data_IF_363716032342
#
_entry.id   IF_363716032342
#
_cell.length_a   1.000
_cell.length_b   1.000
_cell.length_c   1.000
_cell.angle_alpha   90.00
_cell.angle_beta   90.00
_cell.angle_gamma   90.00
#
_symmetry.space_group_name_H-M   'P 1'
#
loop_
_entity.id
_entity.type
_entity.pdbx_description
1 polymer ?
#
# COMPACT_ATOMS: atom_id res chain seq x y z
N UNK A 1 -29.34 4.76 -20.64
CA UNK A 1 -28.00 5.59 -20.35
C UNK A 1 -28.22 6.51 -18.86
N UNK A 2 -27.47 6.13 -17.82
CA UNK A 2 -27.59 7.32 -16.54
C UNK A 2 -26.57 8.47 -16.99
N UNK A 3 -27.98 9.73 -17.37
CA UNK A 3 -27.30 10.70 -17.33
C UNK A 3 -26.18 11.05 -15.72
N UNK A 4 -25.12 11.74 -16.61
CA UNK A 4 -23.93 12.04 -15.94
C UNK A 4 -24.43 13.41 -14.72
N UNK A 5 -24.50 13.24 -13.64
CA UNK A 5 -25.58 14.79 -13.12
C UNK A 5 -23.92 15.17 -12.53
N UNK A 6 -23.11 16.18 -12.95
CA UNK A 6 -21.94 16.87 -12.96
C UNK A 6 -22.11 17.66 -12.00
N UNK A 7 -23.93 18.35 -11.95
CA UNK A 7 -23.55 19.64 -11.10
C UNK A 7 -25.60 19.89 -10.70
N UNK A 8 -25.47 20.00 -9.56
CA UNK A 8 -27.17 20.63 -9.01
C UNK A 8 -27.63 20.84 -10.17
N UNK A 9 -28.54 19.88 -10.32
CA UNK A 9 -29.42 19.82 -11.64
C UNK A 9 -29.57 20.01 -13.04
N UNK A 10 -28.06 20.67 -13.46
CA UNK A 10 -27.60 20.61 -14.73
C UNK A 10 -27.46 20.00 -15.42
N UNK A 11 -28.48 20.42 -16.62
CA UNK A 11 -27.88 18.62 -17.61
C UNK A 11 -26.77 19.27 -18.47
N UNK A 12 -26.19 18.49 -18.39
CA UNK A 12 -24.86 18.56 -19.17
C UNK A 12 -24.73 17.87 -20.75
N UNK A 13 -24.69 18.06 -21.74
CA UNK A 13 -24.96 17.42 -23.17
C UNK A 13 -23.89 16.59 -23.29
N UNK A 14 -23.81 15.13 -23.67
CA UNK A 14 -22.66 14.40 -24.06
C UNK A 14 -22.94 13.07 -24.78
N UNK A 15 -21.60 13.01 -25.53
CA UNK A 15 -21.57 11.66 -26.47
C UNK A 15 -20.54 11.10 -25.97
N UNK A 16 -21.20 9.40 -26.95
CA UNK A 16 -19.94 8.50 -26.31
C UNK A 16 -19.27 8.26 -28.12
N UNK A 17 -18.22 8.77 -27.98
CA UNK A 17 -17.17 8.31 -29.19
C UNK A 17 -16.56 6.81 -29.48
N UNK A 18 -16.79 6.02 -30.26
CA UNK A 18 -16.75 4.83 -30.51
C UNK A 18 -15.05 4.44 -30.78
N UNK A 19 -14.67 5.60 -31.45
CA UNK A 19 -13.17 5.32 -31.97
C UNK A 19 -11.96 6.12 -31.10
N UNK A 20 -12.55 7.10 -30.06
CA UNK A 20 -11.61 7.39 -29.27
C UNK A 20 -11.94 6.42 -27.82
N UNK A 21 -12.98 5.45 -27.79
CA UNK A 21 -13.34 4.70 -26.58
C UNK A 21 -13.60 5.76 -25.47
N UNK A 22 -13.89 6.69 -25.75
CA UNK A 22 -14.19 7.64 -24.19
C UNK A 22 -15.62 8.49 -24.47
N UNK A 23 -15.93 9.45 -23.35
CA UNK A 23 -17.08 10.42 -23.22
C UNK A 23 -16.57 11.88 -23.74
N UNK A 24 -17.42 12.80 -24.37
CA UNK A 24 -17.12 13.97 -24.78
C UNK A 24 -18.48 14.67 -23.87
N UNK A 25 -18.32 15.90 -23.47
CA UNK A 25 -19.18 16.78 -22.57
C UNK A 25 -19.04 17.95 -23.30
N UNK A 26 -19.86 18.67 -23.53
CA UNK A 26 -20.42 20.23 -23.90
C UNK A 26 -20.09 21.02 -23.20
N UNK A 27 -18.74 21.79 -23.58
CA UNK A 27 -18.07 22.74 -23.17
C UNK A 27 -19.33 23.88 -22.96
N UNK A 28 -19.81 24.47 -22.91
CA UNK A 28 -20.80 25.50 -23.10
C UNK A 28 -21.84 25.12 -22.05
N UNK A 29 -22.50 23.85 -21.83
CA UNK A 29 -23.24 23.08 -21.13
C UNK A 29 -22.14 23.35 -19.49
N UNK A 30 -21.04 22.93 -19.42
CA UNK A 30 -20.46 22.81 -18.08
C UNK A 30 -20.40 24.66 -17.88
N UNK A 31 -19.79 25.28 -19.15
CA UNK A 31 -19.34 26.46 -18.75
C UNK A 31 -20.62 27.15 -17.61
N UNK A 32 -21.99 26.98 -18.63
CA UNK A 32 -23.48 27.42 -18.23
C UNK A 32 -23.69 26.86 -16.73
N UNK A 33 -23.32 25.65 -16.30
CA UNK A 33 -23.71 25.41 -15.16
C UNK A 33 -22.59 25.94 -13.98
N UNK A 34 -21.60 26.45 -14.54
CA UNK A 34 -20.78 26.55 -13.47
C UNK A 34 -20.57 28.65 -13.34
N UNK A 35 -21.32 29.21 -14.79
CA UNK A 35 -21.57 30.69 -14.11
C UNK A 35 -21.96 30.98 -14.19
N UNK A 36 -22.34 32.50 -13.66
CA UNK A 36 -23.89 33.16 -13.84
C UNK A 36 -24.05 33.31 -15.09
N UNK A 37 -23.32 33.23 -16.18
CA UNK A 37 -23.45 34.45 -17.27
C UNK A 37 -24.60 34.17 -18.25
N UNK A 38 -25.21 35.04 -18.69
CA UNK A 38 -26.11 35.00 -19.42
C UNK A 38 -25.82 35.01 -20.41
N UNK A 39 -24.80 35.15 -21.65
CA UNK A 39 -24.28 34.35 -22.65
C UNK A 39 -23.44 33.30 -22.07
N UNK A 40 -23.98 32.11 -21.87
CA UNK A 40 -22.63 31.38 -21.96
C UNK A 40 -21.45 30.76 -23.04
N UNK A 41 -22.11 31.20 -23.95
CA UNK A 41 -21.10 30.97 -25.38
C UNK A 41 -20.33 32.43 -25.46
N UNK A 42 -20.96 33.32 -25.46
CA UNK A 42 -19.53 34.60 -25.10
C UNK A 42 -18.25 34.14 -24.26
N UNK A 43 -19.24 33.74 -23.10
CA UNK A 43 -18.28 33.54 -21.97
C UNK A 43 -17.54 32.25 -22.31
N UNK A 44 -17.35 31.52 -23.01
CA UNK A 44 -17.00 30.49 -23.65
C UNK A 44 -15.51 31.10 -24.51
N UNK A 45 -16.33 31.93 -25.45
CA UNK A 45 -15.34 32.13 -26.51
C UNK A 45 -14.35 33.51 -25.36
N UNK A 46 -14.65 33.89 -24.69
CA UNK A 46 -13.50 34.89 -23.64
C UNK A 46 -12.28 33.98 -23.06
N UNK A 47 -13.24 32.86 -22.91
CA UNK A 47 -12.27 31.53 -21.72
C UNK A 47 -11.34 31.10 -22.81
N UNK A 48 -11.92 30.72 -24.03
CA UNK A 48 -11.37 30.03 -25.22
C UNK A 48 -9.94 30.83 -25.55
N UNK A 49 -10.28 32.36 -25.68
CA UNK A 49 -8.88 33.21 -26.38
C UNK A 49 -7.96 32.98 -25.10
N UNK A 50 -8.38 33.66 -24.00
CA UNK A 50 -7.22 33.37 -22.81
C UNK A 50 -6.68 32.26 -22.50
N UNK A 51 -7.29 31.21 -22.43
CA UNK A 51 -6.41 29.56 -22.84
C UNK A 51 -5.35 29.78 -23.62
N UNK A 52 -5.73 29.83 -25.01
CA UNK A 52 -5.10 29.89 -26.02
C UNK A 52 -3.93 30.64 -25.77
N UNK A 53 -4.38 32.16 -25.44
CA UNK A 53 -2.93 32.83 -25.29
C UNK A 53 -2.08 32.47 -23.99
N UNK A 54 -2.63 31.68 -23.27
CA UNK A 54 -1.65 31.15 -21.83
C UNK A 54 -1.05 29.72 -22.51
N UNK A 55 -1.23 29.11 -23.63
CA UNK A 55 -0.30 28.13 -24.05
C UNK A 55 -0.96 26.64 -23.84
N UNK A 56 -2.32 27.41 -23.38
CA UNK A 56 -3.17 25.63 -22.47
C UNK A 56 -3.42 24.82 -23.64
N UNK A 57 -2.84 23.81 -23.48
CA UNK A 57 -3.27 22.57 -25.02
C UNK A 57 -4.59 22.05 -24.44
N UNK A 58 -5.44 22.30 -23.48
CA UNK A 58 -7.09 21.81 -23.88
C UNK A 58 -7.88 22.03 -24.47
N UNK A 59 -7.44 23.50 -24.67
CA UNK A 59 -8.59 24.02 -25.86
C UNK A 59 -7.92 23.96 -27.40
N UNK A 60 -7.02 23.09 -27.53
CA UNK A 60 -5.95 22.39 -29.30
C UNK A 60 -7.26 21.04 -28.73
N UNK A 61 -7.16 20.46 -27.61
CA UNK A 61 -8.04 19.09 -27.46
C UNK A 61 -9.68 19.21 -27.59
N UNK A 62 -10.09 20.28 -27.68
CA UNK A 62 -11.89 20.65 -28.03
C UNK A 62 -12.28 20.15 -29.36
N UNK A 63 -13.33 19.19 -29.63
CA UNK A 63 -13.44 18.56 -30.83
C UNK A 63 -14.88 19.26 -31.20
N UNK A 64 -15.08 19.49 -32.26
CA UNK A 64 -16.74 19.70 -32.79
C UNK A 64 -17.36 18.55 -33.02
N UNK A 65 -18.42 18.44 -32.06
CA UNK A 65 -19.07 17.40 -32.38
C UNK A 65 -20.77 18.01 -32.77
N UNK A 66 -21.75 17.25 -33.61
CA UNK A 66 -23.12 17.53 -33.34
C UNK A 66 -23.52 16.70 -32.26
N UNK A 67 -24.34 18.05 -31.02
CA UNK A 67 -24.89 17.43 -30.23
C UNK A 67 -26.46 17.75 -30.10
N UNK A 68 -27.61 17.12 -30.07
CA UNK A 68 -28.91 17.66 -30.01
C UNK A 68 -29.17 18.67 -28.91
N UNK A 69 -29.64 19.91 -29.70
CA UNK A 69 -30.05 21.55 -29.00
C UNK A 69 -31.33 21.03 -28.66
N UNK A 70 -31.76 22.16 -27.72
CA UNK A 70 -33.05 21.74 -26.93
C UNK A 70 -34.29 22.08 -27.67
N UNK A 71 -33.87 22.56 -29.65
CA UNK A 71 -35.05 22.68 -30.16
C UNK A 71 -34.91 21.30 -31.00
N UNK A 72 -34.54 20.22 -30.60
CA UNK A 72 -34.67 18.53 -31.04
C UNK A 72 -33.51 18.76 -32.17
N UNK A 73 -32.80 19.70 -32.88
CA UNK A 73 -31.89 20.12 -34.16
C UNK A 73 -30.72 19.50 -33.64
N UNK A 74 -29.77 18.70 -34.73
CA UNK A 74 -28.03 18.63 -34.25
C UNK A 74 -27.40 19.93 -34.33
N UNK A 75 -26.59 20.30 -33.60
CA UNK A 75 -25.74 21.33 -33.56
C UNK A 75 -24.28 21.18 -33.48
N UNK A 76 -23.57 21.65 -34.25
CA UNK A 76 -22.12 21.51 -34.13
C UNK A 76 -21.86 22.33 -32.88
N UNK A 77 -21.01 20.97 -31.34
CA UNK A 77 -21.09 21.77 -30.55
C UNK A 77 -19.46 21.92 -30.17
N UNK A 78 -18.71 22.86 -29.45
CA UNK A 78 -17.47 22.26 -28.49
C UNK A 78 -17.50 21.45 -27.87
N UNK A 79 -16.86 20.24 -27.86
CA UNK A 79 -16.58 19.63 -26.89
C UNK A 79 -15.16 18.89 -26.19
N UNK A 80 -15.04 18.64 -25.20
CA UNK A 80 -13.84 17.81 -24.26
C UNK A 80 -14.22 16.60 -23.67
N UNK A 81 -13.15 15.76 -24.13
CA UNK A 81 -13.14 14.22 -23.30
C UNK A 81 -12.88 15.19 -21.45
N UNK A 82 -12.91 13.73 -20.62
CA UNK A 82 -12.96 14.14 -19.19
C UNK A 82 -12.00 14.65 -19.10
N UNK A 83 -10.85 14.60 -19.54
CA UNK A 83 -9.81 15.36 -18.93
C UNK A 83 -10.13 16.84 -19.38
N UNK A 84 -9.93 17.34 -20.24
CA UNK A 84 -10.11 18.52 -21.08
C UNK A 84 -11.35 19.08 -20.09
N UNK A 85 -11.89 18.80 -20.00
CA UNK A 85 -13.73 19.76 -19.51
C UNK A 85 -12.45 19.68 -17.51
N UNK A 86 -12.05 18.66 -17.09
CA UNK A 86 -11.61 19.02 -16.02
C UNK A 86 -10.42 20.25 -15.69
N UNK A 87 -9.79 20.07 -16.65
CA UNK A 87 -8.89 20.97 -17.10
C UNK A 87 -9.61 23.07 -17.26
N UNK A 88 -10.72 22.47 -18.19
CA UNK A 88 -11.19 23.69 -18.11
C UNK A 88 -11.93 24.51 -17.01
N UNK A 89 -12.35 23.49 -16.47
CA UNK A 89 -13.59 23.57 -15.02
C UNK A 89 -12.46 24.67 -13.96
N UNK A 90 -10.71 24.53 -13.69
CA UNK A 90 -9.80 24.68 -13.44
C UNK A 90 -9.74 26.31 -13.67
N UNK A 91 -9.83 26.38 -15.15
CA UNK A 91 -9.78 28.18 -15.07
C UNK A 91 -10.89 28.63 -15.40
N UNK A 92 -11.80 28.41 -14.66
CA UNK A 92 -13.47 29.11 -14.98
C UNK A 92 -12.96 29.80 -13.60
N UNK A 93 -13.12 31.59 -13.35
CA UNK A 93 -13.14 32.08 -12.19
C UNK A 93 -14.48 32.44 -11.70
N UNK A 94 -15.05 31.69 -11.31
CA UNK A 94 -16.32 31.39 -10.62
C UNK A 94 -16.61 30.87 -9.18
N UNK A 95 -17.21 31.37 -8.41
CA UNK A 95 -17.33 30.78 -7.44
C UNK A 95 -18.28 29.41 -7.07
N UNK A 96 -18.97 29.70 -8.32
CA UNK A 96 -19.71 27.96 -8.66
C UNK A 96 -18.95 27.20 -9.05
N UNK A 97 -17.69 27.46 -9.44
CA UNK A 97 -17.18 26.42 -9.88
C UNK A 97 -16.05 26.00 -8.52
N UNK A 98 -15.88 26.68 -7.91
CA UNK A 98 -14.84 26.69 -6.68
C UNK A 98 -15.19 25.13 -5.65
N UNK A 99 -16.42 25.00 -4.96
CA UNK A 99 -16.60 23.32 -4.71
C UNK A 99 -16.41 22.12 -5.47
N UNK A 100 -16.48 22.80 -7.13
CA UNK A 100 -15.76 21.49 -7.33
C UNK A 100 -14.06 21.32 -7.50
N UNK A 101 -13.46 22.37 -7.80
CA UNK A 101 -11.97 22.52 -7.48
C UNK A 101 -11.35 21.97 -6.44
N UNK A 102 -12.27 22.08 -5.34
CA UNK A 102 -12.10 21.76 -3.77
C UNK A 102 -11.88 20.15 -3.86
N UNK A 103 -13.70 19.98 -4.68
CA UNK A 103 -13.19 18.36 -4.58
C UNK A 103 -12.48 17.31 -5.65
N UNK A 104 -11.76 18.14 -6.58
CA UNK A 104 -11.25 17.49 -7.17
C UNK A 104 -9.57 17.62 -6.67
N UNK A 105 -9.11 18.68 -5.95
CA UNK A 105 -8.19 18.87 -5.11
C UNK A 105 -8.18 17.83 -3.94
N UNK A 106 -9.05 17.45 -3.19
CA UNK A 106 -9.06 16.02 -2.39
C UNK A 106 -8.84 14.88 -2.86
N UNK A 107 -10.09 14.52 -4.25
CA UNK A 107 -9.69 13.25 -5.16
C UNK A 107 -8.27 13.26 -5.34
N UNK A 108 -7.47 14.40 -5.59
CA UNK A 108 -5.86 14.11 -6.01
C UNK A 108 -5.02 13.78 -4.98
N UNK A 109 -5.53 14.34 -3.65
CA UNK A 109 -4.76 13.94 -2.30
C UNK A 109 -4.90 12.83 -2.44
N UNK A 110 -6.32 12.27 -2.55
CA UNK A 110 -6.65 11.23 -1.12
C UNK A 110 -6.23 10.01 -2.38
N UNK A 111 -5.94 10.11 -3.81
CA UNK A 111 -5.16 9.37 -4.46
C UNK A 111 -3.84 9.34 -4.62
N UNK A 112 -2.82 10.24 -3.82
CA UNK A 112 -1.61 10.44 -3.63
C UNK A 112 -1.01 9.58 -2.65
N UNK A 113 -1.82 9.27 -1.12
CA UNK A 113 -1.88 9.12 -0.16
C UNK A 113 -2.59 7.21 -0.40
N UNK A 114 -2.98 7.07 -1.17
CA UNK A 114 -3.42 5.49 -2.05
C UNK A 114 -2.46 4.67 -2.53
N UNK A 115 -1.66 5.47 -3.54
CA UNK A 115 -0.38 5.09 -3.94
C UNK A 115 1.11 4.93 -3.26
N UNK A 116 1.15 6.29 -1.58
CA UNK A 116 1.87 6.38 -1.45
C UNK A 116 1.89 4.76 -0.10
N UNK A 117 0.47 4.64 0.19
CA UNK A 117 -0.25 3.29 1.22
C UNK A 117 0.66 1.99 0.39
N UNK A 118 -0.01 2.26 -0.68
CA UNK A 118 0.39 1.18 -1.36
C UNK A 118 1.87 0.70 -1.91
N UNK A 119 2.40 1.54 -1.61
CA UNK A 119 4.31 1.45 -2.10
C UNK A 119 4.67 1.04 -0.54
N UNK A 120 4.37 1.62 0.19
CA UNK A 120 4.41 1.00 1.82
C UNK A 120 4.55 -0.54 2.03
N UNK A 121 3.06 -0.59 1.46
CA UNK A 121 2.75 -1.88 1.64
C UNK A 121 3.58 -2.84 1.12
N UNK A 122 3.72 -2.72 -0.56
CA UNK A 122 4.24 -3.67 -1.27
C UNK A 122 6.40 -3.72 -0.65
N UNK A 123 6.63 -2.29 -0.05
CA UNK A 123 7.98 -2.87 0.61
C UNK A 123 8.33 -3.39 1.56
N UNK A 124 7.11 -3.62 2.05
CA UNK A 124 7.30 -4.52 3.38
C UNK A 124 6.72 -5.53 2.95
N UNK A 125 6.23 -6.25 2.22
CA UNK A 125 6.00 -7.34 1.65
C UNK A 125 7.66 -7.97 0.86
N UNK A 126 7.88 -7.06 0.25
CA UNK A 126 9.23 -7.49 -0.35
C UNK A 126 10.36 -7.53 1.17
N UNK A 127 10.52 -7.17 1.93
CA UNK A 127 11.11 -6.91 3.27
C UNK A 127 10.59 -7.99 3.55
N UNK A 128 9.92 -8.46 4.11
CA UNK A 128 9.47 -10.03 4.54
C UNK A 128 9.87 -10.79 4.44
N UNK A 129 9.94 -11.28 2.82
CA UNK A 129 10.14 -12.23 1.89
C UNK A 129 11.30 -12.11 2.06
N UNK A 130 11.90 -11.64 1.89
CA UNK A 130 13.78 -11.46 1.72
C UNK A 130 14.35 -11.83 3.46
N UNK A 131 13.52 -10.75 4.24
CA UNK A 131 13.77 -11.69 5.86
C UNK A 131 13.80 -13.05 6.08
N UNK A 132 12.61 -13.12 5.40
CA UNK A 132 11.71 -15.19 5.88
C UNK A 132 13.09 -16.13 5.10
N UNK A 133 13.16 -15.92 3.95
CA UNK A 133 14.51 -16.42 3.48
C UNK A 133 15.70 -16.50 4.00
N UNK A 134 15.79 -15.43 4.71
CA UNK A 134 17.36 -15.14 5.33
C UNK A 134 17.22 -15.57 6.53
N UNK A 135 15.99 -15.61 7.46
CA UNK A 135 15.97 -16.76 8.31
C UNK A 135 15.94 -18.55 8.43
N UNK A 136 15.72 -18.81 6.82
CA UNK A 136 15.22 -20.27 6.85
C UNK A 136 16.72 -20.45 6.44
N UNK A 137 17.87 -19.89 6.01
CA UNK A 137 19.02 -20.40 6.16
C UNK A 137 20.24 -20.18 7.12
N UNK A 138 19.75 -19.27 8.12
CA UNK A 138 20.31 -19.06 9.20
C UNK A 138 19.88 -20.37 10.78
N UNK A 139 18.44 -20.62 10.40
CA UNK A 139 18.02 -21.50 11.15
C UNK A 139 18.79 -22.62 10.60
N UNK A 140 19.19 -22.98 9.50
CA UNK A 140 20.14 -24.09 9.31
C UNK A 140 21.34 -24.09 10.17
N UNK A 141 21.85 -23.41 9.70
CA UNK A 141 23.46 -22.77 10.25
C UNK A 141 23.21 -23.10 11.86
N UNK A 142 22.27 -22.64 12.23
CA UNK A 142 21.72 -22.69 14.05
C UNK A 142 21.43 -24.12 14.37
N UNK A 143 20.81 -25.13 13.72
CA UNK A 143 20.66 -26.50 13.82
C UNK A 143 21.65 -27.14 13.89
N UNK A 144 22.95 -26.73 12.74
CA UNK A 144 24.02 -27.74 12.75
C UNK A 144 24.93 -27.36 13.94
N UNK A 145 24.81 -26.08 14.30
CA UNK A 145 25.66 -25.66 15.99
C UNK A 145 24.61 -26.24 16.93
N UNK A 146 23.88 -26.23 16.91
CA UNK A 146 23.28 -26.74 18.38
C UNK A 146 23.22 -28.52 18.38
N UNK A 147 23.20 -29.27 17.29
CA UNK A 147 23.46 -30.29 16.83
C UNK A 147 24.95 -30.89 17.30
N UNK A 148 25.91 -30.02 17.28
CA UNK A 148 27.43 -29.86 17.74
C UNK A 148 27.50 -29.90 19.51
N UNK A 149 26.44 -29.06 19.53
CA UNK A 149 26.07 -28.82 21.02
C UNK A 149 25.70 -29.76 21.77
N UNK A 150 25.15 -30.62 21.06
CA UNK A 150 24.36 -32.07 22.04
C UNK A 150 22.95 -32.09 22.21
N UNK A 151 22.35 -31.25 21.16
CA UNK A 151 21.19 -31.02 20.73
C UNK A 151 20.43 -32.42 19.70
N UNK A 152 20.56 -33.48 20.02
CA UNK A 152 20.34 -34.92 19.18
C UNK A 152 18.81 -34.99 18.78
N UNK A 153 18.17 -34.59 19.75
CA UNK A 153 16.38 -35.47 19.21
C UNK A 153 15.77 -34.58 18.93
N UNK A 154 14.36 -34.65 18.16
CA UNK A 154 13.23 -34.04 17.89
C UNK A 154 12.90 -33.18 19.17
N UNK A 155 12.61 -33.59 20.29
CA UNK A 155 12.43 -32.91 21.73
C UNK A 155 13.18 -32.24 22.02
N UNK A 156 14.59 -32.24 21.77
CA UNK A 156 15.83 -31.31 22.35
C UNK A 156 15.43 -30.23 21.50
N UNK A 157 15.37 -30.19 20.14
CA UNK A 157 15.13 -29.51 19.04
C UNK A 157 13.89 -28.54 19.28
N UNK A 158 13.12 -28.67 20.02
CA UNK A 158 12.06 -28.34 20.46
C UNK A 158 12.19 -27.73 21.53
N UNK A 159 13.15 -27.95 22.49
CA UNK A 159 13.41 -27.50 23.73
C UNK A 159 14.53 -26.20 23.45
N UNK A 160 14.93 -26.11 22.53
CA UNK A 160 16.31 -25.68 21.91
C UNK A 160 15.82 -24.34 21.45
N UNK A 161 14.34 -24.35 20.96
CA UNK A 161 13.60 -23.43 19.85
C UNK A 161 13.03 -22.82 20.73
N UNK A 162 12.37 -23.25 21.58
CA UNK A 162 11.75 -22.41 22.79
C UNK A 162 12.57 -21.67 23.27
N UNK A 163 13.80 -21.96 23.72
CA UNK A 163 14.52 -20.96 24.68
C UNK A 163 14.83 -20.23 23.87
N UNK A 164 15.37 -20.01 22.93
CA UNK A 164 15.11 -18.93 21.80
C UNK A 164 13.74 -17.84 22.33
N UNK A 165 12.78 -18.25 21.80
CA UNK A 165 11.69 -17.62 21.89
C UNK A 165 11.59 -16.95 23.13
N UNK A 166 11.18 -17.52 24.42
CA UNK A 166 11.62 -17.52 25.88
C UNK A 166 12.37 -16.30 25.77
N UNK A 167 13.64 -16.19 25.40
CA UNK A 167 14.44 -15.26 25.38
C UNK A 167 13.83 -13.80 24.88
N UNK A 168 13.48 -14.12 23.75
CA UNK A 168 13.11 -12.73 22.46
C UNK A 168 11.94 -12.32 22.87
N UNK A 169 10.75 -12.93 23.24
CA UNK A 169 9.42 -12.54 23.72
C UNK A 169 9.18 -13.13 25.09
N UNK A 170 9.75 -12.43 25.86
CA UNK A 170 9.40 -12.36 27.35
C UNK A 170 9.01 -13.57 28.38
N UNK A 171 9.48 -15.20 27.54
CA UNK A 171 8.57 -15.65 28.56
C UNK A 171 8.03 -16.94 27.62
N UNK A 172 6.95 -16.16 26.43
CA UNK A 172 6.39 -17.06 25.13
C UNK A 172 7.29 -17.92 24.59
N UNK A 173 6.96 -19.03 24.61
CA UNK A 173 6.78 -20.38 23.68
C UNK A 173 6.01 -20.18 22.16
N UNK A 174 7.09 -21.48 21.76
CA UNK A 174 6.26 -21.33 19.93
C UNK A 174 4.68 -21.49 20.13
N UNK A 175 4.25 -22.31 21.01
CA UNK A 175 3.22 -22.92 21.43
C UNK A 175 2.31 -21.10 21.78
N UNK A 176 2.82 -20.53 22.99
CA UNK A 176 2.57 -19.27 22.80
C UNK A 176 1.77 -18.52 22.17
N UNK A 177 3.38 -18.14 21.09
CA UNK A 177 3.46 -17.31 19.85
C UNK A 177 2.14 -17.55 18.82
N UNK A 178 1.93 -18.60 18.57
CA UNK A 178 1.02 -19.33 18.01
C UNK A 178 -0.40 -19.16 18.54
N UNK A 179 -0.71 -18.94 19.44
CA UNK A 179 -2.30 -18.81 20.40
C UNK A 179 -2.46 -17.54 20.36
N UNK A 180 -0.85 -16.53 20.51
CA UNK A 180 -1.27 -14.86 20.34
C UNK A 180 -1.62 -14.51 19.06
N UNK A 181 -1.16 -15.06 18.17
CA UNK A 181 -1.35 -14.84 16.60
C UNK A 181 -2.37 -15.35 16.01
N UNK A 182 -2.78 -16.07 16.77
CA UNK A 182 -4.27 -17.10 16.39
C UNK A 182 -3.90 -17.88 15.10
N UNK A 183 -3.05 -18.70 15.20
CA UNK A 183 -2.30 -19.24 14.06
C UNK A 183 -2.89 -20.90 14.08
N UNK A 184 -3.36 -21.94 12.93
CA UNK A 184 -4.00 -23.06 12.62
C UNK A 184 -2.38 -23.67 13.29
N UNK A 185 -2.54 -25.15 13.98
CA UNK A 185 -1.75 -26.01 13.97
C UNK A 185 -0.52 -26.20 12.81
N UNK A 186 -0.86 -26.27 11.50
CA UNK A 186 -0.44 -26.05 10.14
C UNK A 186 -0.13 -24.77 10.11
N UNK A 187 0.12 -24.21 10.47
CA UNK A 187 1.08 -22.36 9.98
C UNK A 187 2.21 -22.65 10.67
N UNK A 188 3.23 -21.72 9.82
CA UNK A 188 4.70 -21.67 10.54
C UNK A 188 4.25 -20.28 11.29
N UNK A 189 4.55 -19.74 12.41
CA UNK A 189 5.18 -18.50 13.20
C UNK A 189 5.97 -17.83 12.39
N UNK A 190 6.92 -17.91 11.42
CA UNK A 190 7.99 -17.28 11.02
C UNK A 190 7.08 -16.87 9.48
N UNK A 191 6.00 -17.25 8.91
CA UNK A 191 5.34 -16.60 8.17
C UNK A 191 4.02 -15.68 8.25
N UNK A 192 4.14 -15.60 9.38
CA UNK A 192 2.89 -14.74 9.88
C UNK A 192 3.76 -13.85 11.01
N UNK A 193 4.91 -12.82 10.56
CA UNK A 193 5.74 -12.29 11.26
C UNK A 193 6.06 -11.04 10.41
N UNK A 194 6.23 -9.74 10.96
CA UNK A 194 6.62 -8.01 10.10
C UNK A 194 8.02 -8.47 9.77
N UNK A 195 8.59 -7.65 9.24
CA UNK A 195 9.95 -7.68 8.50
C UNK A 195 10.77 -7.46 9.78
N UNK A 196 10.23 -6.28 10.78
CA UNK A 196 10.93 -5.84 12.21
C UNK A 196 11.32 -7.27 12.56
N UNK A 197 10.09 -7.75 13.56
CA UNK A 197 10.29 -9.17 14.01
C UNK A 197 11.15 -10.54 13.36
N UNK A 198 10.53 -10.87 12.12
CA UNK A 198 11.71 -11.41 11.04
C UNK A 198 13.14 -10.68 11.85
N UNK A 199 13.53 -9.57 11.24
CA UNK A 199 14.89 -9.41 11.77
C UNK A 199 14.98 -9.35 12.95
N UNK A 200 14.48 -9.02 14.30
CA UNK A 200 14.92 -9.45 15.61
C UNK A 200 15.03 -11.37 15.68
N UNK A 201 14.72 -12.36 14.95
CA UNK A 201 14.49 -13.17 14.67
C UNK A 201 15.85 -13.31 14.55
N UNK A 202 15.90 -13.27 13.20
CA UNK A 202 17.68 -13.11 12.26
C UNK A 202 18.60 -13.51 13.13
N UNK A 203 18.50 -11.99 14.03
CA UNK A 203 19.52 -11.32 14.53
C UNK A 203 19.85 -11.91 15.91
N UNK A 204 18.76 -12.72 16.72
CA UNK A 204 19.07 -13.66 17.72
C UNK A 204 19.85 -15.09 17.14
N UNK A 205 19.27 -15.66 15.93
CA UNK A 205 19.44 -16.81 15.35
C UNK A 205 21.06 -16.85 14.93
N UNK A 206 21.20 -15.35 14.30
CA UNK A 206 23.23 -15.52 14.03
C UNK A 206 23.94 -15.32 14.96
N UNK A 207 23.48 -14.21 16.11
CA UNK A 207 24.45 -14.48 17.14
C UNK A 207 24.04 -15.58 18.38
N UNK A 208 23.39 -16.48 18.36
CA UNK A 208 23.08 -17.53 19.18
C UNK A 208 23.86 -18.61 18.58
N UNK A 209 23.95 -18.92 17.07
CA UNK A 209 25.01 -19.82 16.01
C UNK A 209 26.53 -19.33 16.49
N UNK A 210 26.42 -17.97 16.33
CA UNK A 210 28.03 -17.43 16.64
C UNK A 210 28.77 -17.68 17.77
N UNK A 211 27.94 -17.58 18.94
CA UNK A 211 28.20 -17.70 20.15
C UNK A 211 28.30 -19.26 20.79
N UNK A 212 27.73 -20.22 20.11
CA UNK A 212 27.69 -21.57 20.53
C UNK A 212 28.93 -22.12 19.87
N UNK A 213 29.44 -21.96 18.82
CA UNK A 213 30.45 -21.92 18.04
C UNK A 213 31.65 -21.21 18.58
N UNK A 214 31.76 -20.39 18.70
CA UNK A 214 32.76 -19.32 19.30
C UNK A 214 33.28 -19.84 21.00
N UNK A 215 32.40 -20.53 21.70
CA UNK A 215 32.34 -20.71 23.30
C UNK A 215 32.82 -22.36 23.07
N UNK A 216 32.28 -23.52 22.06
CA UNK A 216 32.50 -24.37 22.11
C UNK A 216 31.98 -24.83 23.02
N UNK A 217 30.46 -24.65 22.85
CA UNK A 217 29.32 -25.03 23.84
C UNK A 217 29.04 -27.01 23.51
N UNK A 218 29.30 -27.33 24.69
CA UNK A 218 29.32 -29.28 24.14
C UNK A 218 28.09 -30.16 25.13
N UNK A 219 27.40 -29.23 25.30
CA UNK A 219 26.22 -29.89 26.26
C UNK A 219 24.59 -29.05 26.07
N UNK A 220 23.90 -29.94 25.88
CA UNK A 220 22.45 -29.10 25.54
C UNK A 220 21.80 -28.10 26.18
N UNK A 221 21.73 -28.47 27.86
CA UNK A 221 21.97 -27.55 28.54
C UNK A 221 22.25 -26.47 28.33
N UNK A 222 23.67 -26.56 28.35
CA UNK A 222 24.45 -25.46 28.26
C UNK A 222 23.79 -24.29 26.66
N UNK A 223 23.66 -25.14 25.91
CA UNK A 223 22.99 -24.50 23.90
C UNK A 223 21.80 -23.55 24.56
N UNK A 224 20.74 -24.40 25.03
CA UNK A 224 19.98 -23.75 25.73
C UNK A 224 19.62 -22.33 26.55
N UNK A 225 20.65 -22.62 27.55
CA UNK A 225 21.04 -21.35 28.22
C UNK A 225 21.37 -20.37 27.02
N UNK A 226 22.30 -20.71 26.16
CA UNK A 226 22.73 -19.58 25.54
C UNK A 226 22.18 -19.04 24.86
N UNK A 227 21.24 -19.79 23.84
CA UNK A 227 20.06 -19.27 22.88
C UNK A 227 18.70 -18.39 23.90
N UNK A 228 17.96 -18.74 25.16
CA UNK A 228 17.69 -18.14 26.00
C UNK A 228 18.13 -16.51 25.80
N UNK A 229 19.59 -16.43 26.67
CA UNK A 229 20.49 -15.53 27.15
C UNK A 229 20.80 -14.17 25.76
N UNK A 230 20.85 -15.08 24.68
CA UNK A 230 21.00 -14.17 23.49
C UNK A 230 19.22 -13.69 23.14
N UNK A 231 18.38 -14.14 23.01
CA UNK A 231 17.41 -13.77 22.94
C UNK A 231 17.17 -12.53 23.84
N UNK A 232 17.01 -13.06 25.33
CA UNK A 232 17.13 -11.66 26.38
C UNK A 232 18.32 -10.59 25.52
N UNK A 233 18.52 -10.60 25.54
CA UNK A 233 19.60 -9.37 25.22
C UNK A 233 19.11 -8.67 24.07
N UNK A 234 18.96 -9.75 22.94
CA UNK A 234 18.29 -8.98 21.64
C UNK A 234 16.96 -8.22 22.08
N UNK A 235 16.21 -8.91 22.99
CA UNK A 235 15.11 -8.00 23.84
C UNK A 235 15.60 -7.10 24.63
N UNK A 236 16.11 -6.60 25.56
CA UNK A 236 17.22 -5.49 26.09
C UNK A 236 17.26 -4.45 24.98
N UNK A 237 18.32 -5.33 24.35
CA UNK A 237 18.68 -4.59 23.11
C UNK A 237 17.27 -3.22 22.42
N UNK A 238 16.41 -3.83 22.01
CA UNK A 238 14.97 -3.36 21.42
C UNK A 238 14.45 -2.04 22.54
N UNK A 239 14.46 -2.40 23.61
CA UNK A 239 13.76 -1.71 24.86
C UNK A 239 14.60 -0.69 25.31
N UNK A 240 16.09 -0.61 25.27
CA UNK A 240 16.50 0.26 25.24
C UNK A 240 16.71 1.38 24.44
N UNK A 241 16.45 1.10 22.94
CA UNK A 241 16.12 1.61 21.63
C UNK A 241 15.04 2.37 21.50
N UNK A 242 14.03 2.22 22.68
CA UNK A 242 13.04 2.31 22.61
C UNK A 242 11.88 1.94 21.41
N UNK A 243 12.32 0.69 20.76
CA UNK A 243 11.33 0.17 19.90
C UNK A 243 10.26 -0.94 20.65
N UNK A 244 8.84 -1.29 19.64
CA UNK A 244 8.16 -2.01 19.93
C UNK A 244 8.57 -3.70 20.11
N UNK A 245 8.04 -4.09 21.36
CA UNK A 245 8.49 -5.14 21.43
C UNK A 245 7.81 -6.42 20.64
N UNK A 246 8.65 -7.46 20.05
CA UNK A 246 8.27 -8.71 19.38
C UNK A 246 6.75 -8.89 19.48
N UNK A 247 6.54 -9.17 21.02
CA UNK A 247 4.89 -9.66 21.16
C UNK A 247 3.58 -8.59 20.78
N UNK A 248 4.33 -7.26 20.79
CA UNK A 248 2.98 -6.65 20.31
C UNK A 248 3.11 -6.02 18.86
N UNK A 249 4.30 -6.59 18.55
CA UNK A 249 3.91 -6.36 16.66
C UNK A 249 2.60 -7.23 16.05
N UNK A 250 2.02 -6.10 15.43
CA UNK A 250 1.13 -6.52 14.54
C UNK A 250 1.27 -7.76 13.87
N UNK A 251 0.42 -8.92 13.86
CA UNK A 251 0.42 -9.61 12.81
C UNK A 251 0.02 -9.59 11.46
N UNK A 252 0.93 -10.35 10.60
CA UNK A 252 0.51 -9.16 8.79
C UNK A 252 -1.01 -10.79 8.62
N UNK A 253 -1.98 -9.96 7.96
CA UNK A 253 -2.98 -10.63 7.84
C UNK A 253 -2.73 -11.69 6.53
N UNK A 254 -2.07 -11.49 5.70
CA UNK A 254 -1.52 -12.63 4.92
C UNK A 254 0.23 -13.18 4.97
N UNK A 255 -0.17 -14.40 4.78
CA UNK A 255 1.08 -15.44 5.40
C UNK A 255 2.10 -15.26 4.24
N UNK A 256 3.24 -14.87 4.41
CA UNK A 256 4.49 -14.56 3.28
C UNK A 256 4.38 -16.16 2.18
N UNK A 257 4.14 -17.37 2.51
CA UNK A 257 3.61 -18.28 2.23
C UNK A 257 2.46 -18.37 1.32
N UNK A 258 1.23 -17.39 1.37
CA UNK A 258 0.34 -17.05 0.46
C UNK A 258 1.00 -15.93 -0.65
N UNK A 259 1.70 -15.08 -0.27
CA UNK A 259 2.34 -13.77 -1.08
C UNK A 259 3.76 -14.31 -1.94
N UNK A 260 4.56 -14.97 -1.66
CA UNK A 260 5.79 -15.64 -2.23
C UNK A 260 5.30 -16.44 -3.28
N UNK A 261 3.48 -17.07 -3.83
CA UNK A 261 3.03 -17.83 -4.75
C UNK A 261 2.88 -16.50 -6.32
N UNK A 262 3.66 -17.37 -7.08
CA UNK A 262 3.37 -16.83 -8.82
C UNK A 262 2.11 -16.51 -8.77
N UNK A 263 1.83 -15.18 -9.07
CA UNK A 263 0.95 -15.18 -9.61
C UNK A 263 0.40 -15.23 -10.89
N UNK A 264 -0.51 -16.17 -10.60
CA UNK A 264 -0.96 -17.17 -12.06
C UNK A 264 -2.29 -15.81 -12.84
#
# INVERSE_FOLDING_TARGET
>A
MKDVKLFQSSQIRSIWNEKAGEWFFSVIDVVGALTDSADKSAYWRKLKQRLKAEGSEPVTNCHRLKLQADDGKMRLTDTANTEGILRIIQSIPSPKAEPFKQWLAQLGADRIHDLEAAEAFNKEIDARIAARHDVKQQNVALADAAFAAGVKTNLDFAKFQNSGYMGLYGGETAGDIKRRKKLKPNQEILDHMSSVELGANLFRITQAEDKLRRENVSNKEAANKVHYEVGRTVRKTIEELGGTMPEQLPTPEESIKQLDKPKK
#
